data_IF_725634474367
#
_entry.id   IF_725634474367
#
_cell.length_a   1.000
_cell.length_b   1.000
_cell.length_c   1.000
_cell.angle_alpha   90.00
_cell.angle_beta   90.00
_cell.angle_gamma   90.00
#
_symmetry.space_group_name_H-M   'P 1'
#
loop_
_entity.id
_entity.type
_entity.pdbx_description
1 polymer ?
#
# COMPACT_ATOMS: atom_id res chain seq x y z
N UNK A 1 24.07 12.92 46.85
CA UNK A 1 23.10 13.65 45.65
C UNK A 1 22.32 14.90 45.55
N UNK A 2 22.68 15.75 44.58
CA UNK A 2 21.74 16.43 44.51
C UNK A 2 20.04 16.34 44.65
N UNK A 3 19.69 17.19 45.06
CA UNK A 3 17.73 17.14 44.44
C UNK A 3 17.69 18.20 43.10
N UNK A 4 17.25 17.84 42.27
CA UNK A 4 16.45 18.96 41.05
C UNK A 4 15.14 18.77 40.59
N UNK A 5 14.93 19.91 40.12
CA UNK A 5 13.94 20.20 39.37
C UNK A 5 14.33 19.90 37.83
N UNK A 6 13.35 19.37 37.22
CA UNK A 6 13.28 19.11 35.81
C UNK A 6 12.34 20.17 35.02
N UNK A 7 12.19 21.06 34.59
CA UNK A 7 11.65 21.91 33.88
C UNK A 7 11.60 21.68 32.10
N UNK A 8 9.95 21.30 31.56
CA UNK A 8 10.20 20.88 30.14
C UNK A 8 9.52 22.21 29.85
N UNK A 9 10.14 22.45 28.50
CA UNK A 9 9.26 23.32 27.47
C UNK A 9 9.36 22.78 26.34
N UNK A 10 8.14 23.56 25.37
CA UNK A 10 8.08 23.13 23.79
C UNK A 10 8.32 24.53 22.81
N UNK A 11 8.99 24.72 22.11
CA UNK A 11 8.89 25.26 20.77
C UNK A 11 8.73 25.08 19.61
N UNK A 12 7.30 25.29 19.59
CA UNK A 12 7.73 24.35 17.57
C UNK A 12 7.85 22.98 17.89
N UNK A 13 8.75 22.35 17.19
CA UNK A 13 9.64 21.38 17.08
C UNK A 13 10.46 21.29 18.06
N UNK A 14 11.03 22.11 19.12
CA UNK A 14 12.10 22.19 19.71
C UNK A 14 11.38 21.86 21.38
N UNK A 15 12.47 20.90 21.66
CA UNK A 15 12.48 20.18 22.89
C UNK A 15 13.15 21.04 23.73
N UNK A 16 12.89 21.38 24.98
CA UNK A 16 13.94 22.29 26.35
C UNK A 16 13.80 21.15 27.52
N UNK A 17 14.54 20.95 27.77
CA UNK A 17 14.78 20.23 29.29
C UNK A 17 15.91 21.38 30.13
N UNK A 18 15.24 21.64 31.60
CA UNK A 18 16.17 22.45 32.25
C UNK A 18 16.17 22.04 33.75
N UNK A 19 17.07 21.88 33.81
CA UNK A 19 17.81 21.17 35.64
C UNK A 19 17.86 22.09 36.39
N UNK A 20 17.29 22.23 37.31
CA UNK A 20 17.34 23.58 38.32
C UNK A 20 17.51 22.74 39.75
N UNK A 21 18.86 22.90 39.99
CA UNK A 21 19.11 21.90 41.34
C UNK A 21 18.77 23.45 42.64
N UNK A 22 18.27 22.26 43.65
CA UNK A 22 17.90 23.03 44.58
C UNK A 22 18.83 22.51 46.22
N UNK A 23 19.27 23.74 46.23
CA UNK A 23 19.92 24.06 47.62
C UNK A 23 20.30 25.57 48.31
N UNK A 24 21.21 25.72 48.52
CA UNK A 24 21.74 27.10 49.16
C UNK A 24 21.88 27.78 47.93
N UNK A 25 22.26 27.47 46.91
CA UNK A 25 22.22 28.36 46.01
C UNK A 25 22.51 27.47 44.05
N UNK A 26 22.14 27.64 43.53
CA UNK A 26 21.72 26.28 42.62
C UNK A 26 23.36 26.34 41.48
N UNK A 27 24.33 26.86 41.69
CA UNK A 27 25.53 26.59 40.99
C UNK A 27 26.94 25.58 42.18
N UNK A 28 26.82 25.78 43.44
CA UNK A 28 27.60 25.33 44.16
C UNK A 28 27.69 24.28 46.04
N UNK A 29 26.22 24.66 45.64
CA UNK A 29 25.67 24.19 46.99
C UNK A 29 24.22 23.74 46.93
N UNK A 30 24.42 22.20 46.73
CA UNK A 30 22.79 21.82 46.51
C UNK A 30 22.32 21.13 47.75
N UNK A 31 22.76 21.81 49.24
CA UNK A 31 22.29 21.38 50.40
C UNK A 31 20.76 21.02 50.49
N UNK A 32 20.28 20.60 50.97
CA UNK A 32 18.81 21.12 51.54
C UNK A 32 18.71 20.75 52.77
N UNK A 33 18.25 21.41 53.41
CA UNK A 33 18.05 21.22 54.93
C UNK A 33 16.51 21.02 55.05
N UNK A 34 16.35 20.20 56.00
CA UNK A 34 15.14 20.09 56.72
C UNK A 34 14.47 21.08 57.66
N UNK A 35 13.05 21.31 57.43
CA UNK A 35 12.37 22.13 57.73
C UNK A 35 12.68 23.51 56.91
N UNK A 36 12.92 24.00 55.92
CA UNK A 36 13.43 25.19 55.03
C UNK A 36 12.16 25.12 53.94
N UNK A 37 11.52 26.03 53.60
CA UNK A 37 10.69 26.09 52.12
C UNK A 37 11.50 26.81 51.55
N UNK A 38 11.57 26.14 50.14
CA UNK A 38 12.32 26.79 49.37
C UNK A 38 11.69 27.46 47.84
N UNK A 39 12.13 29.10 47.46
CA UNK A 39 10.86 29.16 46.68
C UNK A 39 11.93 29.62 45.64
N UNK A 40 11.71 28.88 44.57
CA UNK A 40 12.20 29.02 43.01
C UNK A 40 11.40 30.24 42.20
N UNK A 41 11.99 31.07 41.72
CA UNK A 41 12.11 32.04 40.84
C UNK A 41 12.32 31.68 39.68
N UNK A 42 11.50 31.25 38.42
CA UNK A 42 12.29 30.75 37.41
C UNK A 42 11.57 31.65 35.88
N UNK A 43 12.54 32.25 34.98
CA UNK A 43 12.61 32.68 34.27
C UNK A 43 13.39 32.54 32.83
N UNK A 44 12.33 32.07 31.96
CA UNK A 44 12.63 31.95 30.74
C UNK A 44 12.70 32.64 29.94
N UNK A 45 13.72 33.16 29.57
CA UNK A 45 14.06 34.25 28.85
C UNK A 45 14.19 33.63 26.96
N UNK A 46 14.97 32.57 26.88
CA UNK A 46 15.75 32.34 25.40
C UNK A 46 15.84 30.67 25.64
N UNK A 47 15.89 30.04 24.59
CA UNK A 47 16.65 29.05 24.84
C UNK A 47 18.37 28.79 24.58
N UNK A 48 18.94 29.53 25.80
CA UNK A 48 20.67 29.51 25.78
C UNK A 48 20.84 28.10 26.34
N UNK A 49 21.24 27.43 25.01
CA UNK A 49 21.97 26.04 24.96
C UNK A 49 23.76 26.51 25.09
N UNK A 50 23.91 27.58 25.52
CA UNK A 50 25.13 27.83 25.94
C UNK A 50 25.40 27.27 27.28
N UNK A 51 24.01 26.96 28.23
CA UNK A 51 24.09 27.06 30.11
C UNK A 51 24.06 25.33 29.72
N UNK A 52 24.89 24.70 30.44
CA UNK A 52 24.66 23.34 30.53
C UNK A 52 23.79 22.64 31.03
N UNK A 53 23.15 23.07 31.82
CA UNK A 53 21.45 23.02 32.93
C UNK A 53 20.76 22.98 31.26
N UNK A 54 20.28 23.35 30.13
CA UNK A 54 19.66 23.15 29.38
C UNK A 54 19.63 22.00 28.12
N UNK A 55 19.44 20.79 28.09
CA UNK A 55 19.34 20.19 27.02
C UNK A 55 18.13 20.66 26.70
N UNK A 56 18.77 20.67 24.96
CA UNK A 56 17.38 21.29 24.01
C UNK A 56 17.76 20.19 23.01
N UNK A 57 16.93 19.24 22.04
CA UNK A 57 17.02 19.33 20.62
C UNK A 57 15.87 19.41 19.82
N UNK A 58 15.75 19.12 19.17
CA UNK A 58 15.06 18.49 17.53
C UNK A 58 14.83 17.41 16.93
N UNK A 59 13.42 16.87 16.39
CA UNK A 59 13.75 16.06 16.00
C UNK A 59 12.58 15.96 14.59
N UNK A 60 12.86 16.21 13.26
CA UNK A 60 12.25 15.95 12.00
C UNK A 60 12.07 14.93 11.62
N UNK A 61 10.68 14.06 11.73
CA UNK A 61 10.31 12.51 11.50
C UNK A 61 9.69 12.58 10.40
N UNK A 62 9.72 11.81 9.13
CA UNK A 62 9.53 11.75 7.60
C UNK A 62 10.09 10.39 7.11
N UNK A 63 8.99 10.02 6.55
CA UNK A 63 9.19 9.04 5.39
C UNK A 63 9.52 8.92 3.98
N UNK A 64 10.08 8.20 2.95
CA UNK A 64 10.11 8.46 1.91
C UNK A 64 8.91 7.96 1.17
N UNK A 65 8.05 7.31 1.61
CA UNK A 65 7.04 6.96 0.85
C UNK A 65 6.23 7.89 -0.14
N UNK A 66 6.44 7.54 -1.40
CA UNK A 66 5.92 8.81 -2.30
C UNK A 66 4.18 8.86 -2.53
N UNK A 67 3.87 9.71 -1.64
CA UNK A 67 2.52 10.08 -1.86
C UNK A 67 1.57 10.29 -3.29
N UNK A 68 2.82 10.81 -3.94
CA UNK A 68 2.13 12.20 -4.64
C UNK A 68 1.68 11.75 -6.53
N UNK A 69 2.57 10.63 -6.55
CA UNK A 69 2.87 10.31 -8.36
C UNK A 69 1.67 9.49 -8.67
N UNK A 70 -0.33 8.86 -8.20
CA UNK A 70 -0.40 8.60 -8.43
C UNK A 70 -2.11 8.98 -7.72
N UNK A 71 -2.29 10.00 -7.58
CA UNK A 71 -3.69 10.71 -7.66
C UNK A 71 -3.73 10.46 -5.75
N UNK A 72 -2.67 10.78 -5.16
CA UNK A 72 -2.24 10.93 -3.83
C UNK A 72 -2.16 9.24 -2.80
N UNK A 73 -1.79 8.09 -3.87
CA UNK A 73 -1.52 6.91 -3.40
C UNK A 73 0.13 6.88 -3.94
N UNK A 74 0.55 5.88 -2.89
CA UNK A 74 2.24 5.94 -2.94
C UNK A 74 2.37 4.51 -4.10
N UNK A 75 2.91 4.67 -4.64
CA UNK A 75 3.66 3.09 -5.68
C UNK A 75 4.68 2.46 -4.35
N UNK A 76 4.71 1.28 -4.79
CA UNK A 76 4.91 0.30 -4.20
C UNK A 76 6.24 0.19 -4.32
N UNK A 77 7.05 0.17 -3.27
CA UNK A 77 8.83 0.25 -3.35
C UNK A 77 9.47 -0.69 -2.05
N UNK A 78 9.84 -1.35 -2.11
CA UNK A 78 10.17 -2.32 -1.25
C UNK A 78 11.77 -1.68 -0.46
N UNK A 79 12.20 -0.33 -0.88
CA UNK A 79 13.23 0.26 -0.54
C UNK A 79 12.76 1.45 0.41
N UNK A 80 11.84 1.54 0.88
CA UNK A 80 11.30 2.58 1.88
C UNK A 80 12.41 2.86 3.15
N UNK A 81 12.43 4.23 2.85
CA UNK A 81 13.27 4.37 4.81
C UNK A 81 12.33 5.26 5.64
N UNK A 82 12.48 5.05 6.81
CA UNK A 82 11.91 6.10 8.01
C UNK A 82 13.28 7.06 8.38
N UNK A 83 12.96 8.08 8.40
CA UNK A 83 13.96 9.05 8.34
C UNK A 83 13.59 9.84 9.79
N UNK A 84 14.98 9.86 10.92
CA UNK A 84 14.56 10.40 11.78
C UNK A 84 15.83 11.52 11.77
N UNK A 85 15.46 12.79 11.64
CA UNK A 85 16.58 13.96 11.40
C UNK A 85 16.85 14.21 13.25
N UNK A 86 17.83 14.39 13.72
CA UNK A 86 17.84 15.11 15.13
C UNK A 86 19.19 15.50 15.23
N UNK A 87 18.18 17.31 15.54
CA UNK A 87 19.55 18.19 16.13
C UNK A 87 19.11 18.09 17.79
N UNK A 88 20.59 17.45 18.23
CA UNK A 88 21.03 18.03 20.00
C UNK A 88 21.69 18.45 19.82
N UNK A 89 21.18 20.08 20.71
CA UNK A 89 22.13 21.19 20.72
C UNK A 89 23.40 20.71 22.10
N UNK A 90 22.97 20.26 23.44
CA UNK A 90 23.68 19.86 24.08
C UNK A 90 24.21 18.60 24.70
N UNK A 91 24.09 17.52 23.78
CA UNK A 91 24.86 16.40 23.21
C UNK A 91 24.56 15.46 23.84
N UNK A 92 23.88 15.10 25.07
CA UNK A 92 23.58 13.40 25.76
C UNK A 92 22.12 13.42 26.29
N UNK A 93 21.59 13.95 25.32
CA UNK A 93 19.85 12.80 25.79
C UNK A 93 19.81 11.59 24.77
N UNK A 94 19.97 10.77 25.60
CA UNK A 94 19.19 9.38 24.95
C UNK A 94 18.31 9.49 24.60
N UNK A 95 17.73 8.98 23.07
CA UNK A 95 16.07 8.94 22.70
C UNK A 95 15.78 7.61 22.14
N UNK A 96 14.95 6.81 22.67
CA UNK A 96 14.20 5.91 22.21
C UNK A 96 13.30 6.25 21.19
N UNK A 97 13.08 5.20 20.04
CA UNK A 97 11.82 5.16 19.41
C UNK A 97 11.27 3.72 19.51
N UNK A 98 9.78 4.22 19.38
CA UNK A 98 8.36 3.01 19.05
C UNK A 98 7.95 3.35 17.74
N UNK A 99 7.41 2.33 17.01
CA UNK A 99 6.64 2.17 15.88
C UNK A 99 5.87 1.31 16.32
N UNK A 100 4.12 1.63 15.75
CA UNK A 100 3.56 0.78 15.70
C UNK A 100 2.75 0.76 14.70
N UNK A 101 2.17 -0.23 14.55
CA UNK A 101 1.11 -0.64 13.15
C UNK A 101 0.35 -0.27 14.02
N UNK A 102 -0.87 0.79 13.01
CA UNK A 102 -2.35 1.47 13.66
C UNK A 102 -3.48 0.71 12.13
N UNK A 103 -3.08 0.47 11.43
CA UNK A 103 -3.53 -0.15 9.96
C UNK A 103 -2.71 -0.65 9.41
N UNK A 104 -3.49 -1.88 8.90
CA UNK A 104 -2.61 -2.32 7.87
C UNK A 104 -3.05 -3.96 8.78
N UNK A 105 -1.79 -4.72 7.58
CA UNK A 105 -1.33 -6.51 7.78
C UNK A 105 0.00 -6.44 8.86
N UNK A 106 -0.22 -6.24 9.79
CA UNK A 106 1.53 -5.94 10.83
C UNK A 106 2.54 -7.02 10.72
N UNK A 107 1.68 -8.35 9.72
CA UNK A 107 2.60 -9.64 10.16
C UNK A 107 3.28 -9.42 8.48
N UNK A 108 3.09 -8.49 7.95
CA UNK A 108 3.62 -8.35 6.36
C UNK A 108 4.32 -7.07 6.34
N UNK A 109 4.83 -6.06 7.57
CA UNK A 109 4.86 -4.65 7.47
C UNK A 109 6.42 -5.62 8.76
N UNK A 110 7.73 -5.10 7.73
CA UNK A 110 9.31 -5.17 8.35
C UNK A 110 9.87 -3.56 8.67
N UNK A 111 9.99 -3.33 9.67
CA UNK A 111 10.79 -2.41 9.82
C UNK A 111 12.62 -3.38 10.37
N UNK A 112 13.02 -2.19 9.95
CA UNK A 112 15.10 -2.24 9.82
C UNK A 112 14.77 -3.78 9.43
N UNK A 113 14.73 -4.56 8.88
CA UNK A 113 14.54 -5.94 7.95
C UNK A 113 14.02 -7.10 9.43
N UNK A 114 13.70 -6.18 10.00
CA UNK A 114 12.48 -7.59 10.89
C UNK A 114 11.39 -7.20 11.09
N UNK A 115 10.24 -8.24 10.81
CA UNK A 115 8.90 -8.61 11.02
C UNK A 115 8.84 -7.51 12.46
N UNK A 116 7.08 -6.77 11.98
CA UNK A 116 6.84 -5.92 12.72
C UNK A 116 5.96 -6.31 13.71
N UNK A 117 5.97 -7.26 14.12
CA UNK A 117 4.65 -8.12 14.78
C UNK A 117 3.77 -6.76 15.76
N UNK A 118 3.34 -6.11 15.15
CA UNK A 118 2.56 -4.61 15.66
C UNK A 118 3.23 -3.33 16.23
N UNK A 119 4.38 -3.57 16.90
CA UNK A 119 5.36 -2.73 17.17
C UNK A 119 6.58 -3.17 17.11
N UNK A 120 7.50 -2.04 17.19
CA UNK A 120 8.83 -2.23 17.53
C UNK A 120 9.54 -1.12 17.72
N UNK A 121 10.59 -1.55 18.98
CA UNK A 121 11.45 -0.64 20.08
C UNK A 121 12.45 -0.38 18.95
N UNK A 122 13.46 0.86 18.89
CA UNK A 122 14.53 1.09 18.17
C UNK A 122 15.25 2.20 19.26
N UNK A 123 16.24 2.50 19.06
CA UNK A 123 17.49 3.62 18.93
C UNK A 123 17.67 4.53 18.26
N UNK A 124 17.71 5.84 18.94
CA UNK A 124 18.67 7.15 18.17
C UNK A 124 20.13 6.67 17.83
N UNK A 125 21.00 6.19 16.95
CA UNK A 125 22.23 5.70 16.99
C UNK A 125 23.28 6.95 16.61
N UNK A 126 22.29 8.00 16.19
CA UNK A 126 23.02 9.13 15.72
C UNK A 126 22.45 10.52 16.44
N UNK A 127 22.50 10.94 17.39
CA UNK A 127 21.59 12.13 18.11
C UNK A 127 21.72 12.90 17.76
N UNK A 128 22.51 13.16 16.87
CA UNK A 128 23.06 15.00 15.93
C UNK A 128 23.09 14.81 14.47
N UNK A 129 22.04 13.77 14.02
CA UNK A 129 22.00 13.81 12.53
C UNK A 129 21.08 12.96 12.12
N UNK A 130 20.84 12.51 11.16
CA UNK A 130 19.96 11.74 10.54
C UNK A 130 20.10 9.97 10.80
N UNK A 131 19.32 9.46 11.18
CA UNK A 131 18.88 8.00 11.26
C UNK A 131 17.83 7.37 10.71
N UNK A 132 18.13 6.39 9.82
CA UNK A 132 17.56 5.76 8.68
C UNK A 132 17.53 4.36 8.80
N UNK A 133 15.86 3.96 9.03
CA UNK A 133 15.38 2.76 8.89
C UNK A 133 14.40 2.13 7.76
N UNK A 134 14.99 1.14 7.54
CA UNK A 134 14.44 0.34 6.34
C UNK A 134 13.11 -0.15 7.10
N UNK A 135 11.95 0.21 5.93
CA UNK A 135 10.29 0.04 6.26
C UNK A 135 10.46 -0.97 4.39
N UNK A 136 9.48 -2.15 4.87
CA UNK A 136 8.61 -2.88 3.69
C UNK A 136 7.44 -2.95 3.86
N UNK A 137 6.29 -3.07 3.75
CA UNK A 137 5.18 -3.59 3.84
C UNK A 137 4.51 -4.54 2.01
N UNK A 138 4.35 -5.40 2.42
CA UNK A 138 4.25 -6.36 1.05
C UNK A 138 2.92 -7.25 1.77
N UNK A 139 1.81 -7.31 2.47
CA UNK A 139 0.21 -8.03 2.56
C UNK A 139 0.40 -9.31 1.42
N UNK A 140 0.50 -10.33 1.93
CA UNK A 140 0.11 -11.80 1.41
C UNK A 140 -1.37 -11.69 0.63
N UNK A 141 -2.27 -10.86 1.12
CA UNK A 141 -3.58 -10.78 0.76
C UNK A 141 -3.65 -9.73 0.39
N UNK A 142 -3.56 -9.15 -1.16
CA UNK A 142 -4.17 -8.01 -1.25
C UNK A 142 -5.70 -7.03 -1.33
N UNK A 143 -6.47 -7.26 0.10
CA UNK A 143 -7.61 -6.34 -0.10
C UNK A 143 -7.90 -4.88 -0.07
N UNK A 144 -8.87 -4.15 -0.54
CA UNK A 144 -8.98 -2.74 -0.19
C UNK A 144 -8.39 -2.11 1.44
N UNK A 145 -8.81 -3.29 2.23
CA UNK A 145 -8.24 -2.87 3.49
C UNK A 145 -6.84 -2.75 3.75
N UNK A 146 -6.17 -3.71 3.51
CA UNK A 146 -4.90 -4.16 3.32
C UNK A 146 -4.24 -3.30 2.27
N UNK A 147 -4.66 -2.51 1.47
CA UNK A 147 -4.20 -2.06 0.53
C UNK A 147 -3.27 -0.37 1.12
N UNK A 148 -3.81 0.03 2.62
CA UNK A 148 -3.31 1.07 3.71
C UNK A 148 -2.44 0.27 4.87
N UNK A 149 -1.44 1.48 5.04
CA UNK A 149 -0.76 1.27 5.90
C UNK A 149 -0.49 2.26 6.79
N UNK A 150 -1.11 2.30 7.73
CA UNK A 150 -0.42 3.39 9.02
C UNK A 150 0.22 2.80 10.16
N UNK A 151 1.00 3.84 10.40
CA UNK A 151 1.64 3.94 11.71
C UNK A 151 1.84 4.96 12.66
N UNK A 152 2.35 4.93 13.41
CA UNK A 152 2.75 5.71 14.40
C UNK A 152 4.08 5.76 14.95
N UNK A 153 5.33 6.47 14.80
CA UNK A 153 6.08 6.87 15.56
C UNK A 153 6.28 7.81 16.63
N UNK A 154 6.76 6.90 17.95
CA UNK A 154 6.94 7.76 18.93
C UNK A 154 8.26 8.07 19.46
N UNK A 155 8.81 8.75 19.39
CA UNK A 155 10.19 8.86 20.33
C UNK A 155 10.12 9.65 21.55
N UNK A 156 10.81 9.01 22.68
CA UNK A 156 10.38 9.22 23.95
C UNK A 156 12.31 9.24 24.51
N UNK A 157 12.67 10.74 25.36
CA UNK A 157 13.69 10.73 26.14
C UNK A 157 13.85 10.22 26.95
N UNK A 158 15.29 10.18 27.15
CA UNK A 158 15.59 9.73 29.03
C UNK A 158 14.73 9.97 30.18
N UNK A 159 13.74 11.22 30.38
CA UNK A 159 13.48 11.79 30.99
C UNK A 159 11.82 11.56 31.29
N UNK A 160 11.59 10.79 29.77
CA UNK A 160 10.12 9.53 29.24
C UNK A 160 9.36 11.20 28.92
N UNK A 161 9.43 12.20 28.06
CA UNK A 161 9.13 13.13 27.25
C UNK A 161 8.92 12.18 25.82
N UNK A 162 7.86 12.22 25.04
CA UNK A 162 7.37 11.29 24.38
C UNK A 162 6.70 12.45 23.24
N UNK A 163 7.53 12.31 22.34
CA UNK A 163 6.46 12.80 21.06
C UNK A 163 6.15 11.97 19.66
N UNK A 164 4.87 12.06 19.64
CA UNK A 164 4.63 11.10 17.94
C UNK A 164 3.86 11.75 17.16
N UNK A 165 4.31 11.00 15.98
CA UNK A 165 3.80 11.73 14.35
C UNK A 165 3.21 10.23 13.79
N UNK A 166 2.28 10.58 13.18
CA UNK A 166 1.15 9.51 12.43
C UNK A 166 1.58 10.01 11.17
N UNK A 167 1.50 8.66 10.29
CA UNK A 167 1.85 7.89 9.12
C UNK A 167 0.90 7.28 8.32
N UNK A 168 0.03 7.69 7.24
CA UNK A 168 -1.12 6.85 6.66
C UNK A 168 -0.40 6.62 5.07
N UNK A 169 -0.40 5.96 4.51
CA UNK A 169 -0.14 5.55 3.14
C UNK A 169 -1.02 4.19 2.31
N UNK A 170 -1.49 4.55 0.99
CA UNK A 170 -2.53 4.05 0.34
C UNK A 170 -2.18 3.33 -0.99
N UNK A 171 -1.44 1.83 -1.13
CA UNK A 171 -1.08 1.94 -2.54
C UNK A 171 -1.90 1.46 -3.27
N UNK A 172 -1.32 2.13 -4.68
CA UNK A 172 -2.14 2.29 -6.15
C UNK A 172 -2.09 1.88 -6.62
N UNK A 173 -0.99 1.06 -6.72
CA UNK A 173 -0.72 -0.60 -7.88
C UNK A 173 -1.44 -1.47 -7.73
N UNK A 174 -2.37 -1.96 -7.11
CA UNK A 174 -3.02 -3.16 -6.98
C UNK A 174 -4.16 -3.35 -7.94
N UNK A 175 -3.80 -4.18 -8.63
CA UNK A 175 -5.15 -4.37 -9.55
C UNK A 175 -5.92 -5.51 -9.53
N UNK A 176 -6.87 -6.11 -9.39
CA UNK A 176 -7.80 -7.15 -8.74
C UNK A 176 -8.53 -7.34 -10.24
N UNK A 177 -7.80 -8.50 -10.90
CA UNK A 177 -8.53 -9.25 -12.00
C UNK A 177 -9.69 -10.42 -11.67
N UNK A 178 -10.56 -9.87 -11.82
CA UNK A 178 -11.67 -11.63 -11.62
C UNK A 178 -11.96 -12.17 -12.49
N UNK A 179 -12.04 -13.26 -12.87
CA UNK A 179 -13.01 -14.53 -13.43
C UNK A 179 -14.36 -14.68 -13.86
N UNK A 180 -14.47 -14.93 -14.78
CA UNK A 180 -15.65 -15.64 -14.59
C UNK A 180 -16.00 -17.11 -14.92
N UNK A 181 -16.70 -18.36 -14.36
CA UNK A 181 -16.58 -19.43 -14.62
C UNK A 181 -15.43 -20.00 -15.96
N UNK A 182 -14.60 -20.74 -15.97
CA UNK A 182 -14.43 -21.21 -17.07
C UNK A 182 -12.96 -20.78 -17.82
N UNK A 183 -12.36 -20.14 -17.15
CA UNK A 183 -10.89 -20.06 -17.09
C UNK A 183 -10.28 -19.24 -15.57
N UNK A 184 -8.58 -18.98 -16.21
CA UNK A 184 -8.01 -18.32 -15.22
C UNK A 184 -7.39 -16.90 -15.09
N UNK A 185 -6.83 -16.13 -14.77
CA UNK A 185 -5.92 -15.17 -15.01
C UNK A 185 -4.73 -15.34 -13.87
N UNK A 186 -3.27 -14.89 -14.78
CA UNK A 186 -2.13 -14.75 -14.16
C UNK A 186 -1.57 -13.38 -14.35
N UNK A 187 -1.00 -12.75 -13.55
CA UNK A 187 -0.19 -11.55 -13.41
C UNK A 187 1.44 -12.03 -13.87
N UNK A 188 1.83 -11.10 -14.34
CA UNK A 188 3.62 -11.08 -14.78
C UNK A 188 3.95 -9.54 -14.63
N UNK A 189 5.43 -9.32 -14.52
CA UNK A 189 5.69 -7.82 -14.39
C UNK A 189 4.93 -7.36 -13.10
N UNK A 190 4.90 -7.54 -11.80
CA UNK A 190 4.44 -7.35 -10.80
C UNK A 190 5.35 -8.00 -9.55
N UNK A 191 5.16 -7.12 -8.50
CA UNK A 191 6.19 -7.11 -7.16
C UNK A 191 5.39 -8.70 -6.73
N UNK A 192 4.05 -8.42 -6.51
CA UNK A 192 3.58 -10.11 -5.54
C UNK A 192 2.28 -10.11 -6.53
N UNK A 193 1.70 -11.46 -6.70
CA UNK A 193 0.65 -11.69 -6.66
C UNK A 193 -0.46 -12.89 -6.07
N UNK A 194 -1.72 -12.65 -5.59
CA UNK A 194 -2.25 -13.31 -5.04
C UNK A 194 -3.46 -13.41 -5.69
N UNK A 195 -4.25 -15.52 -5.89
CA UNK A 195 -5.37 -15.91 -6.15
C UNK A 195 -6.32 -16.37 -5.33
N UNK A 196 -7.32 -15.84 -5.29
CA UNK A 196 -8.30 -16.88 -4.22
C UNK A 196 -9.30 -16.82 -5.07
N UNK A 197 -10.33 -18.07 -4.65
CA UNK A 197 -11.48 -18.34 -5.30
C UNK A 197 -12.59 -17.22 -4.58
N UNK A 198 -13.08 -16.71 -5.94
CA UNK A 198 -14.84 -16.08 -5.56
C UNK A 198 -15.58 -15.98 -6.49
N UNK A 199 -16.94 -16.58 -5.64
CA UNK A 199 -17.91 -16.00 -6.54
C UNK A 199 -18.44 -16.81 -8.07
N UNK A 200 -17.54 -18.40 -7.85
CA UNK A 200 -17.51 -19.44 -9.17
C UNK A 200 -16.48 -18.94 -9.95
N UNK A 201 -16.13 -18.12 -9.62
CA UNK A 201 -14.73 -17.77 -10.46
C UNK A 201 -13.84 -17.40 -9.48
N UNK A 202 -12.19 -17.14 -9.97
CA UNK A 202 -11.09 -16.54 -9.23
C UNK A 202 -10.66 -14.77 -9.01
N UNK A 203 -10.39 -14.88 -8.25
CA UNK A 203 -9.88 -13.36 -8.44
C UNK A 203 -8.54 -13.34 -7.94
N UNK A 204 -7.58 -12.73 -8.86
CA UNK A 204 -6.07 -12.46 -9.01
C UNK A 204 -5.59 -10.94 -8.18
N UNK A 205 -5.00 -10.78 -7.44
CA UNK A 205 -4.35 -9.53 -6.70
C UNK A 205 -2.99 -9.32 -7.30
N UNK A 206 -2.89 -8.11 -7.90
CA UNK A 206 -1.42 -8.23 -8.20
C UNK A 206 -0.92 -6.47 -7.71
N UNK A 207 0.14 -6.54 -7.22
CA UNK A 207 1.05 -5.68 -6.74
C UNK A 207 1.85 -5.60 -8.03
N UNK A 208 1.39 -3.83 -8.56
CA UNK A 208 2.13 -3.59 -10.07
C UNK A 208 3.30 -2.71 -9.72
N UNK A 209 4.40 -2.31 -10.58
CA UNK A 209 4.96 -1.72 -10.62
C UNK A 209 4.36 -0.63 -11.39
N UNK A 210 5.24 0.65 -11.20
CA UNK A 210 4.85 1.60 -11.44
C UNK A 210 4.51 1.99 -13.44
N UNK A 211 5.04 1.05 -14.18
CA UNK A 211 5.39 1.17 -15.43
C UNK A 211 3.77 0.18 -15.54
N UNK A 212 2.81 -0.44 -14.74
CA UNK A 212 2.22 -1.35 -14.69
C UNK A 212 2.38 -3.10 -14.58
N UNK A 213 1.22 -3.82 -15.06
CA UNK A 213 1.59 -5.34 -14.60
C UNK A 213 1.04 -5.93 -15.91
N UNK A 214 1.49 -7.04 -16.41
CA UNK A 214 0.40 -7.67 -18.05
C UNK A 214 0.08 -9.07 -17.19
N UNK A 215 -1.34 -8.67 -17.78
CA UNK A 215 -2.22 -9.73 -17.19
C UNK A 215 -2.78 -10.66 -18.25
N UNK A 216 -2.74 -11.96 -18.08
CA UNK A 216 -2.78 -12.64 -19.16
C UNK A 216 -4.34 -13.96 -18.61
N UNK A 217 -5.42 -14.05 -19.21
CA UNK A 217 -6.31 -14.97 -19.35
C UNK A 217 -5.81 -16.23 -20.13
N UNK A 218 -6.68 -17.10 -19.53
CA UNK A 218 -6.31 -18.46 -20.00
C UNK A 218 -7.59 -19.49 -19.90
N UNK A 219 -8.44 -19.56 -21.08
CA UNK A 219 -9.73 -20.50 -20.90
C UNK A 219 -9.51 -22.38 -20.48
N UNK A 220 -10.22 -22.83 -20.14
CA UNK A 220 -10.00 -23.93 -19.50
C UNK A 220 -11.22 -24.98 -20.18
N UNK A 221 -10.90 -25.87 -20.38
CA UNK A 221 -12.02 -26.73 -21.25
C UNK A 221 -12.67 -26.58 -22.35
N UNK A 222 -13.73 -26.63 -22.75
CA UNK A 222 -14.85 -26.13 -23.66
C UNK A 222 -15.24 -24.68 -23.65
N UNK A 223 -14.36 -23.81 -22.71
CA UNK A 223 -14.62 -22.69 -23.11
C UNK A 223 -13.42 -21.14 -23.51
N UNK A 224 -13.85 -20.39 -24.33
CA UNK A 224 -12.75 -19.14 -24.77
C UNK A 224 -12.82 -17.91 -23.85
N UNK A 225 -11.91 -17.64 -24.44
CA UNK A 225 -11.91 -15.65 -23.38
C UNK A 225 -12.60 -15.05 -24.78
N UNK A 226 -13.18 -14.56 -23.67
CA UNK A 226 -13.80 -13.04 -24.74
C UNK A 226 -13.40 -11.81 -25.00
N UNK A 227 -12.96 -11.29 -23.39
CA UNK A 227 -12.33 -10.17 -23.24
C UNK A 227 -12.20 -9.70 -21.72
N UNK A 228 -11.53 -8.86 -21.32
CA UNK A 228 -11.16 -8.26 -20.20
C UNK A 228 -12.03 -6.84 -20.51
N UNK A 229 -12.73 -6.30 -19.17
CA UNK A 229 -14.08 -5.53 -18.82
C UNK A 229 -13.73 -4.78 -17.75
N UNK A 230 -13.90 -3.73 -17.80
CA UNK A 230 -14.04 -2.47 -16.63
C UNK A 230 -14.96 -2.71 -15.59
N UNK A 231 -16.34 -3.56 -15.77
CA UNK A 231 -17.25 -3.61 -15.06
C UNK A 231 -17.54 -5.03 -14.71
N UNK A 232 -18.10 -5.50 -13.89
CA UNK A 232 -19.10 -6.94 -13.50
C UNK A 232 -19.85 -7.27 -14.75
N UNK A 233 -20.26 -6.28 -15.03
CA UNK A 233 -21.88 -6.16 -15.84
C UNK A 233 -21.06 -6.53 -17.60
N UNK A 234 -20.21 -6.44 -17.91
CA UNK A 234 -19.37 -6.67 -18.73
C UNK A 234 -19.92 -5.69 -20.03
N UNK A 235 -19.55 -4.41 -19.69
CA UNK A 235 -20.71 -3.12 -20.38
C UNK A 235 -19.30 -2.51 -21.40
N UNK A 236 -18.83 -2.32 -21.01
CA UNK A 236 -16.90 -1.70 -21.24
C UNK A 236 -16.43 -2.85 -21.39
N UNK A 237 -16.10 -3.01 -22.43
CA UNK A 237 -14.68 -3.82 -23.07
C UNK A 237 -13.49 -2.93 -22.84
N UNK A 238 -12.24 -3.28 -22.35
CA UNK A 238 -10.96 -3.25 -22.37
C UNK A 238 -9.96 -3.74 -23.61
N UNK A 239 -9.69 -4.77 -23.55
CA UNK A 239 -9.21 -5.37 -24.73
C UNK A 239 -9.91 -6.83 -24.91
N UNK A 240 -9.81 -7.56 -26.44
CA UNK A 240 -10.11 -8.83 -26.32
C UNK A 240 -8.50 -9.57 -26.85
N UNK A 241 -7.80 -9.12 -26.12
CA UNK A 241 -6.63 -10.27 -26.56
C UNK A 241 -6.58 -11.16 -25.14
N UNK A 242 -5.85 -12.01 -24.82
CA UNK A 242 -5.86 -12.44 -23.56
C UNK A 242 -4.67 -12.14 -22.75
N UNK A 243 -3.75 -11.27 -23.54
CA UNK A 243 -2.68 -10.09 -22.50
C UNK A 243 -3.07 -9.04 -22.73
N UNK A 244 -3.21 -8.32 -21.51
CA UNK A 244 -3.85 -7.15 -21.49
C UNK A 244 -2.76 -6.47 -20.26
N UNK A 245 -2.19 -5.40 -20.75
CA UNK A 245 -1.29 -4.54 -19.89
C UNK A 245 -2.17 -3.46 -19.41
N UNK A 246 -2.07 -3.71 -17.80
CA UNK A 246 -2.67 -2.90 -16.42
C UNK A 246 -1.34 -1.67 -16.56
N UNK A 247 -1.68 -0.16 -16.26
CA UNK A 247 -1.11 0.53 -16.41
C UNK A 247 -1.93 1.32 -14.50
N UNK A 248 -1.31 1.34 -13.48
CA UNK A 248 -1.73 1.86 -12.08
C UNK A 248 -2.22 3.27 -12.56
N UNK A 249 -3.57 3.64 -11.98
CA UNK A 249 -3.56 4.76 -11.90
C UNK A 249 -4.12 5.56 -10.24
N UNK A 250 -5.29 6.59 -10.81
CA UNK A 250 -5.43 7.41 -8.98
C UNK A 250 -6.52 6.87 -8.19
N UNK A 251 -6.69 5.29 -8.31
CA UNK A 251 -7.30 4.21 -7.83
C UNK A 251 -6.81 2.74 -8.30
N UNK A 252 -7.52 2.13 -6.77
CA UNK A 252 -7.35 0.18 -6.61
C UNK A 252 -7.88 0.05 -8.12
N UNK A 253 -7.91 -0.76 -9.14
CA UNK A 253 -9.27 -1.08 -10.12
C UNK A 253 -9.06 -2.56 -9.90
N UNK A 254 -10.75 -2.74 -10.42
CA UNK A 254 -11.07 -4.14 -10.81
C UNK A 254 -11.11 -4.39 -12.52
N UNK A 255 -11.07 -5.67 -12.68
CA UNK A 255 -10.81 -5.82 -14.12
C UNK A 255 -11.44 -7.32 -14.10
N UNK A 256 -12.22 -7.10 -15.26
CA UNK A 256 -12.76 -8.61 -15.01
C UNK A 256 -12.99 -9.19 -17.02
N UNK A 257 -12.03 -10.57 -16.80
CA UNK A 257 -11.61 -11.73 -17.87
C UNK A 257 -13.23 -12.62 -17.87
N UNK A 258 -13.83 -12.02 -19.34
CA UNK A 258 -15.17 -12.79 -19.14
C UNK A 258 -14.59 -14.09 -20.35
N UNK A 259 -15.00 -15.08 -19.79
CA UNK A 259 -14.74 -16.59 -20.22
C UNK A 259 -16.43 -16.89 -20.48
N UNK A 260 -16.23 -17.68 -21.86
CA UNK A 260 -18.15 -18.22 -22.52
C UNK A 260 -18.07 -19.66 -22.68
N UNK A 261 -18.78 -20.47 -22.66
CA UNK A 261 -18.67 -21.88 -23.07
C UNK A 261 -18.66 -21.80 -24.72
N UNK A 262 -17.47 -22.45 -25.49
CA UNK A 262 -17.94 -22.96 -26.67
C UNK A 262 -18.71 -23.77 -27.11
N UNK A 263 -19.81 -23.29 -27.62
CA UNK A 263 -20.79 -24.50 -28.29
C UNK A 263 -20.41 -25.42 -28.74
N UNK A 264 -20.66 -26.13 -28.66
CA UNK A 264 -20.40 -27.47 -29.46
C UNK A 264 -20.39 -27.40 -30.87
N UNK A 265 -19.71 -27.21 -31.98
CA UNK A 265 -20.58 -27.74 -33.39
C UNK A 265 -21.71 -28.64 -33.16
N UNK A 266 -23.06 -28.21 -33.37
CA UNK A 266 -24.30 -28.78 -33.99
C UNK A 266 -23.99 -30.09 -35.00
N UNK A 267 -23.76 -30.99 -34.38
CA UNK A 267 -23.50 -32.16 -34.70
C UNK A 267 -22.94 -32.68 -35.78
N UNK A 268 -22.92 -34.30 -35.69
CA UNK A 268 -21.53 -34.63 -36.46
C UNK A 268 -21.85 -35.33 -37.98
N UNK A 269 -23.26 -34.66 -38.48
CA UNK A 269 -23.66 -34.56 -39.72
C UNK A 269 -23.28 -33.40 -40.40
N UNK A 270 -22.35 -33.23 -40.49
CA UNK A 270 -21.77 -31.99 -40.87
C UNK A 270 -22.17 -30.84 -40.92
N UNK A 271 -22.37 -30.20 -39.80
CA UNK A 271 -21.43 -29.37 -40.63
C UNK A 271 -21.54 -27.69 -40.55
N UNK A 272 -22.28 -27.43 -39.38
CA UNK A 272 -22.08 -25.42 -39.82
C UNK A 272 -20.98 -25.70 -38.38
N UNK A 273 -19.93 -25.38 -38.49
CA UNK A 273 -18.90 -24.49 -37.19
C UNK A 273 -19.31 -23.17 -37.26
N UNK A 274 -20.03 -22.40 -36.82
CA UNK A 274 -20.55 -21.19 -36.62
C UNK A 274 -19.55 -20.29 -35.40
N UNK A 275 -18.65 -20.15 -35.84
CA UNK A 275 -17.71 -19.82 -34.01
C UNK A 275 -18.41 -18.10 -34.74
N UNK A 276 -19.13 -17.82 -33.93
CA UNK A 276 -19.26 -16.34 -33.91
C UNK A 276 -18.35 -15.70 -32.23
N UNK A 277 -17.49 -15.01 -33.00
CA UNK A 277 -16.79 -14.13 -32.11
C UNK A 277 -17.33 -13.55 -31.52
N UNK A 278 -17.55 -13.52 -30.33
CA UNK A 278 -18.31 -12.30 -29.37
C UNK A 278 -17.62 -11.51 -29.17
N UNK A 279 -17.38 -10.76 -30.34
CA UNK A 279 -16.63 -9.40 -30.08
C UNK A 279 -17.46 -8.49 -29.95
N UNK A 280 -17.38 -7.53 -28.81
CA UNK A 280 -18.11 -6.20 -29.48
C UNK A 280 -19.19 -6.31 -29.91
N UNK A 281 -20.33 -5.89 -29.39
CA UNK A 281 -21.00 -5.50 -30.18
C UNK A 281 -21.67 -5.92 -30.75
N UNK A 282 -22.37 -6.49 -31.64
CA UNK A 282 -23.64 -6.23 -32.51
C UNK A 282 -23.56 -7.01 -33.69
N UNK A 283 -23.44 -7.11 -34.90
CA UNK A 283 -24.04 -6.89 -35.62
C UNK A 283 -23.01 -7.18 -36.96
N UNK A 284 -22.73 -8.83 -36.31
CA UNK A 284 -22.09 -9.32 -38.11
C UNK A 284 -22.73 -9.45 -38.80
N UNK A 285 -22.58 -9.04 -40.29
CA UNK A 285 -23.26 -10.00 -40.95
C UNK A 285 -21.35 -10.59 -41.69
N UNK A 286 -22.52 -12.19 -42.21
CA UNK A 286 -21.57 -13.04 -42.56
C UNK A 286 -21.93 -13.57 -43.81
N UNK A 287 -21.55 -14.14 -44.74
CA UNK A 287 -21.94 -15.31 -45.57
C UNK A 287 -21.58 -16.53 -44.91
N UNK A 288 -22.53 -17.42 -44.76
CA UNK A 288 -22.27 -18.89 -44.11
C UNK A 288 -23.05 -19.86 -45.26
N UNK A 289 -21.98 -20.94 -45.71
CA UNK A 289 -22.59 -22.34 -46.41
C UNK A 289 -22.62 -23.56 -45.62
N UNK A 290 -24.19 -23.08 -45.21
CA UNK A 290 -24.45 -24.70 -44.67
C UNK A 290 -24.31 -25.99 -45.84
N UNK A 291 -23.77 -26.92 -45.57
CA UNK A 291 -23.73 -28.23 -45.81
C UNK A 291 -25.14 -29.25 -45.41
N UNK A 292 -25.93 -29.07 -45.70
CA UNK A 292 -26.82 -30.79 -45.28
C UNK A 292 -26.98 -31.32 -46.23
N UNK A 293 -26.88 -32.89 -45.41
CA UNK A 293 -26.20 -34.00 -45.64
C UNK A 293 -25.83 -34.64 -47.11
N UNK A 294 -24.94 -33.83 -47.53
CA UNK A 294 -23.65 -33.74 -48.96
C UNK A 294 -24.78 -33.77 -50.36
N UNK A 295 -26.37 -33.54 -50.48
CA UNK A 295 -26.70 -32.59 -51.04
C UNK A 295 -26.70 -31.34 -51.85
N UNK A 296 -27.01 -30.51 -50.88
CA UNK A 296 -27.59 -28.74 -50.87
C UNK A 296 -26.78 -28.01 -49.97
N UNK A 297 -25.63 -27.11 -50.81
CA UNK A 297 -25.59 -26.21 -50.07
C UNK A 297 -26.35 -25.19 -50.16
N UNK A 298 -26.62 -24.19 -48.86
CA UNK A 298 -27.24 -22.91 -48.83
C UNK A 298 -26.62 -22.37 -48.32
N UNK A 299 -26.66 -21.24 -49.09
CA UNK A 299 -26.02 -19.73 -48.72
C UNK A 299 -27.17 -19.21 -47.65
N UNK A 300 -26.41 -19.15 -46.50
CA UNK A 300 -27.45 -18.53 -45.58
C UNK A 300 -27.11 -16.77 -45.35
N UNK A 301 -27.55 -15.99 -45.61
CA UNK A 301 -27.76 -14.83 -45.81
C UNK A 301 -27.92 -13.83 -44.45
N UNK A 302 -27.32 -13.07 -44.04
CA UNK A 302 -27.49 -12.15 -42.82
C UNK A 302 -28.89 -12.18 -42.16
N UNK A 303 -29.72 -12.14 -43.33
CA UNK A 303 -30.93 -11.94 -42.39
C UNK A 303 -32.02 -13.28 -42.00
N UNK A 304 -31.27 -14.54 -42.79
CA UNK A 304 -31.68 -15.94 -42.59
C UNK A 304 -31.01 -16.15 -41.06
N UNK A 305 -29.66 -15.53 -40.44
CA UNK A 305 -29.28 -15.60 -39.59
C UNK A 305 -29.39 -14.83 -38.35
N UNK A 306 -30.69 -14.23 -38.58
CA UNK A 306 -31.19 -12.52 -37.68
C UNK A 306 -31.44 -13.63 -35.95
N UNK A 307 -31.43 -15.21 -36.18
CA UNK A 307 -32.11 -15.76 -35.08
C UNK A 307 -30.91 -16.62 -34.03
N UNK A 308 -29.81 -15.99 -35.17
CA UNK A 308 -28.18 -16.94 -34.42
C UNK A 308 -27.39 -15.57 -34.50
N UNK A 309 -27.93 -14.36 -34.01
CA UNK A 309 -27.15 -13.32 -33.45
C UNK A 309 -27.06 -13.50 -32.47
N UNK A 310 -25.66 -13.36 -31.75
CA UNK A 310 -25.10 -13.46 -30.32
C UNK A 310 -25.98 -13.85 -29.50
N UNK A 311 -25.54 -15.30 -29.15
CA UNK A 311 -25.75 -15.60 -28.08
C UNK A 311 -24.34 -15.61 -27.37
#
# INVERSE_FOLDING_TARGET
>A
CASWLLIRATRGSKVLAYSVYLGENNTSDFNVRANCHYRLNITLLNDNTADTRIAAYTAAVYDDFDDGNIGGYCVYDPDYSLHVDMVNENSSLAISGRLEVTQGDSDYFEFDRTDCNNSFDFEIYNPKGGNYFYLDYGPSVFTKDNSTLAYRVTLTDEYGFAQSYDFKHTMANIVYAHTSAGGSVTADRCLYTQTANEGGGKRTAALCHEDGCRLTAAATGSYAFVGWYADAAYSRLLSSSESYNYVPRDSHADIYARFRVMETPLDSKGTANCYIAPALDTRYSFDATVQGNGKNTTNIWPQQLHGVSAR
#
